data_IF_680811210144
#
_entry.id   IF_680811210144
#
_cell.length_a   1.000
_cell.length_b   1.000
_cell.length_c   1.000
_cell.angle_alpha   90.00
_cell.angle_beta   90.00
_cell.angle_gamma   90.00
#
_symmetry.space_group_name_H-M   'P 1'
#
loop_
_entity.id
_entity.type
_entity.pdbx_description
1 polymer ?
#
# COMPACT_ATOMS: atom_id res chain seq x y z
N UNK A 1 -7.58 13.03 -19.07
CA UNK A 1 -9.31 13.24 -19.98
C UNK A 1 -10.40 12.93 -18.44
N UNK A 2 -10.17 12.02 -17.36
CA UNK A 2 -11.02 11.67 -16.34
C UNK A 2 -10.78 12.76 -15.87
N UNK A 3 -9.81 13.28 -15.40
CA UNK A 3 -9.55 14.35 -14.18
C UNK A 3 -9.80 15.45 -14.65
N UNK A 4 -9.29 16.05 -15.96
CA UNK A 4 -10.04 17.09 -16.72
C UNK A 4 -11.44 17.33 -16.53
N UNK A 5 -12.30 15.94 -16.71
CA UNK A 5 -13.46 16.29 -16.78
C UNK A 5 -14.33 16.63 -14.95
N UNK A 6 -13.98 15.82 -14.58
CA UNK A 6 -13.55 16.39 -13.19
C UNK A 6 -13.81 18.10 -12.33
N UNK A 7 -12.51 18.23 -12.96
CA UNK A 7 -12.18 19.44 -12.68
C UNK A 7 -13.22 20.39 -13.50
N UNK A 8 -13.41 20.47 -14.80
CA UNK A 8 -14.95 21.28 -15.23
C UNK A 8 -15.64 20.93 -15.24
N UNK A 9 -16.32 19.85 -14.81
CA UNK A 9 -17.75 19.91 -14.79
C UNK A 9 -17.80 18.97 -13.50
N UNK A 10 -17.75 19.52 -11.89
CA UNK A 10 -17.77 18.83 -11.00
C UNK A 10 -19.17 18.16 -9.93
N UNK A 11 -20.22 18.98 -11.11
CA UNK A 11 -21.08 18.62 -11.01
C UNK A 11 -22.15 18.17 -11.75
N UNK A 12 -21.54 17.22 -12.92
CA UNK A 12 -22.35 16.49 -13.72
C UNK A 12 -22.15 15.43 -13.10
N UNK A 13 -23.13 14.59 -13.50
CA UNK A 13 -23.67 12.82 -13.71
C UNK A 13 -22.05 12.39 -13.71
N UNK A 14 -22.11 12.50 -15.24
CA UNK A 14 -20.51 11.59 -15.52
C UNK A 14 -19.26 12.24 -14.51
N UNK A 15 -19.43 13.02 -13.65
CA UNK A 15 -17.98 13.11 -13.01
C UNK A 15 -18.35 11.90 -11.89
N UNK A 16 -19.13 11.71 -11.18
CA UNK A 16 -19.19 10.35 -10.64
C UNK A 16 -18.62 9.12 -11.18
N UNK A 17 -19.19 8.90 -12.52
CA UNK A 17 -18.86 7.58 -13.24
C UNK A 17 -17.16 7.93 -13.45
N UNK A 18 -16.90 9.16 -13.68
CA UNK A 18 -15.35 9.37 -13.98
C UNK A 18 -14.50 9.18 -12.67
N UNK A 19 -15.19 9.53 -11.30
CA UNK A 19 -14.06 8.83 -10.06
C UNK A 19 -14.18 7.50 -9.81
N UNK A 20 -15.30 7.02 -9.92
CA UNK A 20 -15.48 5.43 -10.26
C UNK A 20 -14.62 4.80 -10.71
N UNK A 21 -13.92 5.13 -12.06
CA UNK A 21 -13.64 4.57 -13.01
C UNK A 21 -11.72 4.59 -12.81
N UNK A 22 -11.57 5.63 -12.16
CA UNK A 22 -10.42 5.98 -11.85
C UNK A 22 -9.95 5.55 -11.01
N UNK A 23 -10.81 5.29 -9.60
CA UNK A 23 -10.68 4.43 -8.62
C UNK A 23 -10.15 2.97 -9.11
N UNK A 24 -11.39 2.42 -9.98
CA UNK A 24 -10.98 1.08 -10.52
C UNK A 24 -9.59 0.82 -11.00
N UNK A 25 -9.56 1.88 -12.17
CA UNK A 25 -8.26 1.57 -12.97
C UNK A 25 -6.66 1.65 -11.58
N UNK A 26 -6.93 2.69 -10.88
CA UNK A 26 -5.95 2.87 -9.82
C UNK A 26 -5.56 1.35 -8.84
N UNK A 27 -6.81 0.81 -8.79
CA UNK A 27 -6.86 -0.56 -7.82
C UNK A 27 -6.32 -1.20 -8.94
N UNK A 28 -6.74 -1.77 -9.78
CA UNK A 28 -5.79 -2.19 -11.33
C UNK A 28 -4.32 -2.34 -11.45
N UNK A 29 -3.94 -1.21 -11.44
CA UNK A 29 -2.75 -1.26 -11.60
C UNK A 29 -2.15 -1.16 -10.33
N UNK A 30 -2.19 -0.87 -9.01
CA UNK A 30 -1.89 -1.61 -7.93
C UNK A 30 -1.51 -3.04 -7.86
N UNK A 31 -2.70 -3.76 -8.17
CA UNK A 31 -2.58 -5.30 -8.68
C UNK A 31 -1.57 -5.79 -9.56
N UNK A 32 -1.14 -5.06 -10.63
CA UNK A 32 -0.63 -5.28 -11.63
C UNK A 32 1.27 -5.24 -11.15
N UNK A 33 1.27 -4.04 -10.13
CA UNK A 33 2.38 -3.89 -9.48
C UNK A 33 2.93 -4.87 -8.43
N UNK A 34 1.97 -5.49 -8.03
CA UNK A 34 1.97 -6.62 -7.24
C UNK A 34 2.20 -8.02 -7.83
N UNK A 35 1.81 -8.44 -8.75
CA UNK A 35 1.80 -9.53 -9.87
C UNK A 35 3.44 -9.36 -9.97
N UNK A 36 3.74 -8.37 -10.25
CA UNK A 36 5.40 -7.95 -10.89
C UNK A 36 5.91 -8.31 -9.92
N UNK A 37 5.74 -8.00 -8.55
CA UNK A 37 6.52 -8.32 -7.01
C UNK A 37 6.53 -9.52 -6.64
N UNK A 38 5.70 -10.32 -6.92
CA UNK A 38 5.47 -11.76 -6.78
C UNK A 38 5.86 -12.65 -8.24
N UNK A 39 6.43 -12.09 -8.90
CA UNK A 39 7.38 -12.50 -10.08
C UNK A 39 8.74 -12.32 -9.47
N UNK A 40 9.11 -11.49 -8.52
CA UNK A 40 10.48 -11.22 -8.46
C UNK A 40 10.98 -11.90 -6.80
N UNK A 41 10.04 -12.19 -6.64
CA UNK A 41 10.34 -12.55 -4.86
C UNK A 41 10.54 -14.57 -5.32
N UNK A 42 9.43 -14.99 -6.10
CA UNK A 42 9.72 -16.40 -7.08
C UNK A 42 11.01 -16.32 -7.30
N UNK A 43 11.99 -14.88 -7.83
CA UNK A 43 12.68 -15.26 -8.69
C UNK A 43 14.27 -14.73 -8.08
N UNK A 44 13.75 -14.67 -6.65
CA UNK A 44 15.26 -14.11 -5.61
C UNK A 44 15.61 -13.02 -6.16
N UNK A 45 14.76 -12.08 -6.60
CA UNK A 45 15.17 -10.41 -6.60
C UNK A 45 14.02 -10.15 -5.91
N UNK A 46 14.71 -9.99 -4.39
CA UNK A 46 14.27 -9.40 -3.61
C UNK A 46 14.43 -8.40 -3.08
N UNK A 47 15.13 -7.49 -3.96
CA UNK A 47 15.44 -5.82 -3.53
C UNK A 47 14.29 -5.54 -4.84
N UNK A 48 14.28 -5.91 -6.19
CA UNK A 48 13.41 -5.60 -7.02
C UNK A 48 11.82 -6.39 -6.35
N UNK A 49 11.31 -6.65 -5.63
CA UNK A 49 10.54 -6.80 -4.95
C UNK A 49 9.64 -5.96 -3.69
N UNK A 50 10.99 -5.71 -3.15
CA UNK A 50 10.62 -4.89 -2.16
C UNK A 50 10.27 -3.36 -2.98
N UNK A 51 11.08 -3.09 -4.00
CA UNK A 51 11.26 -1.90 -4.97
C UNK A 51 9.39 -1.44 -5.13
N UNK A 52 8.67 -2.77 -5.84
CA UNK A 52 7.73 -2.86 -6.47
C UNK A 52 6.73 -2.61 -5.32
N UNK A 53 6.36 -3.46 -4.40
CA UNK A 53 6.17 -2.66 -3.25
C UNK A 53 5.73 -1.94 -3.01
N UNK A 54 7.16 -1.39 -2.35
CA UNK A 54 7.08 -0.05 -1.61
C UNK A 54 6.41 1.37 -3.14
N UNK A 55 6.61 0.83 -3.90
CA UNK A 55 5.90 2.21 -5.11
C UNK A 55 4.16 1.31 -5.28
N UNK A 56 4.05 0.47 -4.84
CA UNK A 56 2.48 0.55 -4.85
C UNK A 56 2.09 1.20 -3.12
N UNK A 57 2.91 1.13 -2.08
CA UNK A 57 2.39 2.13 -1.01
C UNK A 57 2.32 3.52 -0.90
N UNK A 58 3.45 4.04 -1.57
CA UNK A 58 4.07 5.47 -1.91
C UNK A 58 2.45 5.61 -2.81
N UNK A 59 2.34 4.86 -4.19
CA UNK A 59 1.28 5.50 -5.12
C UNK A 59 -0.21 5.73 -5.35
N UNK A 60 -0.33 3.80 -4.45
CA UNK A 60 -1.92 3.69 -4.40
C UNK A 60 -2.39 3.35 -3.21
N UNK A 61 -2.11 4.18 -2.42
CA UNK A 61 -2.73 4.76 -1.11
C UNK A 61 -4.26 4.64 -1.21
N UNK A 62 -4.35 3.57 -0.41
CA UNK A 62 -6.13 3.41 -0.35
C UNK A 62 -6.38 2.21 -0.86
N UNK A 63 -5.94 1.34 -2.16
CA UNK A 63 -6.11 0.69 -2.69
C UNK A 63 -6.24 -0.69 -1.91
N UNK A 64 -7.18 -1.69 -2.14
CA UNK A 64 -7.56 -2.83 -1.52
C UNK A 64 -6.34 -3.99 -1.46
N UNK A 65 -5.46 -3.86 -2.68
CA UNK A 65 -3.82 -4.36 -2.09
C UNK A 65 -3.27 -3.99 -1.59
N UNK A 66 -3.56 -3.08 -0.74
CA UNK A 66 -2.39 -2.68 0.48
C UNK A 66 -1.28 -3.38 1.71
N UNK A 67 -2.56 -4.53 2.02
CA UNK A 67 -2.46 -5.21 2.85
C UNK A 67 -0.73 -6.31 2.71
N UNK A 68 -1.34 -6.50 1.13
CA UNK A 68 -0.61 -7.80 0.21
C UNK A 68 0.65 -6.78 -0.28
N UNK A 69 0.78 -5.68 -0.14
CA UNK A 69 1.88 -4.79 -0.66
C UNK A 69 2.94 -5.04 0.92
N UNK A 70 2.43 -4.28 2.07
CA UNK A 70 3.21 -4.42 3.32
C UNK A 70 3.63 -5.51 3.31
N UNK A 71 2.55 -6.85 3.24
CA UNK A 71 3.31 -8.56 3.31
C UNK A 71 4.27 -9.15 2.63
N UNK A 72 4.48 -7.93 1.19
CA UNK A 72 5.39 -8.56 0.08
C UNK A 72 6.72 -7.90 0.54
N UNK A 73 6.47 -6.66 1.15
CA UNK A 73 7.75 -5.70 1.59
C UNK A 73 8.55 -6.36 2.98
N UNK A 74 7.37 -7.27 3.45
CA UNK A 74 8.09 -7.74 5.03
C UNK A 74 9.07 -9.33 4.80
N UNK A 75 7.72 -9.68 3.48
CA UNK A 75 8.72 -11.00 2.83
C UNK A 75 10.37 -11.01 2.50
N UNK A 76 10.18 -9.41 1.25
CA UNK A 76 11.51 -9.32 0.96
C UNK A 76 12.44 -9.16 2.19
N UNK A 77 11.98 -8.11 2.95
CA UNK A 77 13.30 -7.92 3.74
C UNK A 77 13.84 -9.37 4.59
N UNK A 78 12.83 -9.78 4.87
CA UNK A 78 13.58 -11.08 5.47
C UNK A 78 14.47 -12.09 4.90
N UNK A 79 14.18 -12.32 3.04
CA UNK A 79 14.81 -12.99 2.87
C UNK A 79 16.35 -11.98 2.29
N UNK A 80 16.26 -11.22 2.44
CA UNK A 80 17.33 -10.05 2.29
C UNK A 80 18.36 -10.34 3.97
N UNK A 81 17.90 -10.44 4.33
CA UNK A 81 18.37 -10.44 6.01
C UNK A 81 18.05 -9.42 6.82
N UNK A 82 17.42 -8.39 6.52
CA UNK A 82 17.37 -7.03 7.06
C UNK A 82 16.08 -7.13 7.75
N UNK A 83 16.37 -8.08 9.60
CA UNK A 83 15.74 -8.73 10.35
C UNK A 83 14.92 -7.63 10.66
N UNK A 84 15.50 -6.23 11.31
CA UNK A 84 15.22 -5.27 11.70
C UNK A 84 13.47 -4.45 11.36
N UNK A 85 14.18 -4.25 9.36
CA UNK A 85 12.67 -3.57 8.97
C UNK A 85 12.27 -4.58 8.64
N UNK A 86 11.98 -5.86 8.26
CA UNK A 86 11.11 -7.14 8.41
C UNK A 86 10.16 -7.00 9.73
N UNK A 87 10.81 -7.12 11.00
CA UNK A 87 9.91 -6.85 12.23
C UNK A 87 8.92 -5.70 12.19
N UNK A 88 9.63 -4.85 12.56
CA UNK A 88 9.10 -3.26 12.54
C UNK A 88 7.68 -3.15 10.98
N UNK A 89 7.91 -3.84 9.62
CA UNK A 89 7.07 -3.88 8.64
C UNK A 89 5.90 -5.13 9.40
N UNK A 90 6.32 -5.93 9.88
CA UNK A 90 5.35 -6.69 10.18
C UNK A 90 4.98 -6.40 11.26
N UNK A 91 4.94 -5.31 12.28
CA UNK A 91 4.26 -5.02 13.02
C UNK A 91 3.33 -3.73 12.91
N UNK A 92 3.65 -3.28 11.71
CA UNK A 92 2.49 -2.02 11.18
C UNK A 92 1.45 -2.76 10.21
N UNK A 93 1.80 -3.99 9.88
CA UNK A 93 0.67 -4.84 8.85
C UNK A 93 -0.11 -5.25 9.99
N UNK A 94 0.12 -5.96 11.25
CA UNK A 94 -0.61 -6.39 12.34
C UNK A 94 -1.21 -5.25 13.03
N UNK A 95 -0.92 -4.15 13.05
CA UNK A 95 -1.49 -3.20 13.75
C UNK A 95 -2.63 -2.72 12.51
N UNK A 96 -2.25 -2.57 11.31
CA UNK A 96 -2.99 -1.88 10.50
C UNK A 96 -4.32 -3.23 9.43
N UNK A 97 -4.03 -4.19 9.41
CA UNK A 97 -4.89 -4.82 8.49
C UNK A 97 -5.20 -6.07 9.63
N UNK A 98 -4.70 -6.05 10.57
CA UNK A 98 -5.27 -7.37 11.81
C UNK A 98 -6.65 -6.84 12.63
N UNK A 99 -7.44 -7.33 13.07
CA UNK A 99 -8.16 -7.03 13.98
C UNK A 99 -7.67 -7.60 15.26
N UNK A 100 -9.09 -6.95 16.17
CA UNK A 100 -8.55 -7.86 17.73
C UNK A 100 -9.00 -9.14 17.60
N UNK A 101 -9.52 -10.04 16.95
CA UNK A 101 -9.97 -11.15 16.35
C UNK A 101 -8.62 -11.93 15.81
N UNK A 102 -7.57 -11.38 15.05
CA UNK A 102 -6.89 -12.50 14.54
C UNK A 102 -7.34 -12.33 13.05
N UNK A 103 -7.78 -11.73 13.16
CA UNK A 103 -8.14 -11.68 11.46
C UNK A 103 -7.72 -10.75 10.36
N UNK A 104 -7.79 -10.91 9.22
CA UNK A 104 -7.22 -9.55 8.39
C UNK A 104 -8.63 -8.86 8.06
N UNK A 105 -8.38 -7.35 8.41
CA UNK A 105 -9.52 -6.53 8.05
C UNK A 105 -9.38 -6.31 6.91
N UNK A 106 -11.16 -5.79 6.55
CA UNK A 106 -11.35 -5.54 5.44
C UNK A 106 -10.77 -4.42 4.39
N UNK A 107 -9.96 -4.57 3.51
CA UNK A 107 -8.71 -3.67 3.07
C UNK A 107 -9.54 -2.23 3.22
N UNK A 108 -10.76 -1.45 2.65
CA UNK A 108 -11.21 -0.57 2.75
C UNK A 108 -11.51 0.17 4.23
N UNK A 109 -11.12 -0.82 5.07
CA UNK A 109 -11.59 -0.57 6.76
C UNK A 109 -10.29 0.03 6.96
N UNK A 110 -9.02 -0.84 6.95
CA UNK A 110 -7.43 -0.44 6.86
C UNK A 110 -7.23 0.45 6.70
N UNK A 111 -7.69 1.30 5.50
CA UNK A 111 -7.18 2.16 4.45
C UNK A 111 -7.67 4.12 5.85
N UNK A 112 -8.71 3.78 6.36
CA UNK A 112 -9.23 4.98 7.14
C UNK A 112 -8.48 5.00 8.56
N UNK A 113 -7.76 3.88 8.96
CA UNK A 113 -6.95 4.05 10.11
C UNK A 113 -5.57 3.34 10.36
N UNK A 114 -5.08 4.31 8.97
CA UNK A 114 -3.50 4.25 9.19
C UNK A 114 -3.29 5.42 10.13
N UNK A 115 -2.94 5.19 11.62
CA UNK A 115 -2.36 6.14 12.31
C UNK A 115 -1.25 6.12 12.89
N UNK A 116 -0.61 7.33 12.26
CA UNK A 116 0.71 7.67 12.38
C UNK A 116 1.22 7.51 13.97
N UNK A 117 0.01 7.33 14.57
CA UNK A 117 0.53 7.35 16.28
C UNK A 117 1.33 6.45 16.87
N UNK A 118 2.31 5.41 16.17
CA UNK A 118 3.09 4.52 16.80
C UNK A 118 4.64 4.69 16.56
N UNK A 119 5.17 5.30 17.14
CA UNK A 119 6.73 5.37 17.02
C UNK A 119 7.33 4.19 16.18
N UNK A 120 6.54 2.94 16.33
CA UNK A 120 7.18 2.08 14.65
C UNK A 120 6.54 2.61 13.49
N UNK A 121 5.40 2.63 13.32
CA UNK A 121 5.10 3.24 11.91
C UNK A 121 5.88 4.62 11.17
N UNK A 122 6.68 5.35 12.56
CA UNK A 122 7.22 6.55 12.10
C UNK A 122 8.93 6.13 11.63
N UNK A 123 9.33 5.49 12.78
CA UNK A 123 10.30 4.30 12.16
C UNK A 123 10.69 3.65 11.11
N UNK A 124 9.64 2.86 10.66
CA UNK A 124 9.24 2.19 9.05
C UNK A 124 9.11 3.11 7.90
N UNK A 125 8.61 4.04 8.06
CA UNK A 125 8.43 5.69 7.52
C UNK A 125 9.00 6.20 6.87
N UNK A 126 9.81 6.45 8.05
CA UNK A 126 11.33 7.51 7.76
C UNK A 126 12.36 6.58 7.05
N UNK A 127 12.73 5.10 7.67
CA UNK A 127 13.67 4.25 6.73
C UNK A 127 13.08 4.32 5.21
N UNK A 128 11.92 4.26 5.05
CA UNK A 128 11.60 3.91 3.31
C UNK A 128 11.16 5.66 2.64
N UNK A 129 11.57 6.48 3.63
CA UNK A 129 11.07 7.78 2.71
C UNK A 129 9.97 8.19 2.64
N UNK A 130 8.68 7.73 3.39
CA UNK A 130 7.56 7.73 2.95
C UNK A 130 6.54 8.32 4.17
N UNK A 131 7.15 8.96 4.95
CA UNK A 131 6.64 10.09 6.11
C UNK A 131 5.85 11.06 5.52
N UNK A 132 6.33 11.69 4.92
CA UNK A 132 5.96 12.42 4.09
C UNK A 132 4.38 12.04 3.51
N UNK A 133 4.13 11.11 2.98
CA UNK A 133 3.35 10.34 2.25
C UNK A 133 1.77 10.30 3.80
N UNK A 134 1.89 9.56 4.69
CA UNK A 134 1.17 9.11 5.84
C UNK A 134 0.53 9.81 6.89
N UNK A 135 1.89 10.86 6.80
CA UNK A 135 1.51 11.96 8.33
C UNK A 135 1.16 13.28 7.75
N UNK A 136 0.67 13.86 6.82
CA UNK A 136 -0.09 14.65 6.88
C UNK A 136 -1.26 14.93 6.83
#
# INVERSE_FOLDING_TARGET
IFNDLIQKYPDSDYADDAKQRMIYLRNELAEHELTVADFYMRRGAYVAAANRAKYVMERYQGAPTMPQAVYTLELAYRQLGINDLAYDTRKVYAANFIGDDGKLLDPAYATTKISCATNVWDRVLEKLSLKTYYCN
#
